data_IF_568377069852
#
_entry.id   IF_568377069852
#
_cell.length_a   1.000
_cell.length_b   1.000
_cell.length_c   1.000
_cell.angle_alpha   90.00
_cell.angle_beta   90.00
_cell.angle_gamma   90.00
#
_symmetry.space_group_name_H-M   'P 1'
#
loop_
_entity.id
_entity.type
_entity.pdbx_description
1 polymer ?
#
# COMPACT_ATOMS: atom_id res chain seq x y z
N UNK A 1 17.04 -6.87 14.78
CA UNK A 1 17.59 -5.48 14.68
C UNK A 1 17.31 -4.41 13.78
N UNK A 2 16.83 -5.07 12.50
CA UNK A 2 17.03 -4.20 11.05
C UNK A 2 15.78 -2.96 11.02
N UNK A 3 14.56 -3.40 11.70
CA UNK A 3 13.86 -2.25 12.16
C UNK A 3 13.81 -1.78 12.43
N UNK A 4 14.60 -1.76 14.04
CA UNK A 4 15.07 -0.63 15.42
C UNK A 4 15.90 0.14 14.34
N UNK A 5 16.84 -0.32 13.56
CA UNK A 5 18.09 0.57 13.39
C UNK A 5 17.46 1.49 12.16
N UNK A 6 16.18 0.75 11.65
CA UNK A 6 15.73 1.59 10.20
C UNK A 6 14.67 2.89 10.79
N UNK A 7 14.25 2.82 12.48
CA UNK A 7 14.12 3.70 12.96
C UNK A 7 12.21 3.16 12.58
N UNK A 8 11.71 2.17 12.21
CA UNK A 8 10.22 1.77 12.12
C UNK A 8 9.85 1.22 13.09
N UNK A 9 10.60 1.25 13.96
CA UNK A 9 9.61 0.34 15.49
C UNK A 9 10.65 0.67 16.59
N UNK A 10 9.84 1.31 17.68
CA UNK A 10 10.70 1.80 19.07
C UNK A 10 10.64 0.17 20.18
N UNK A 11 11.53 0.75 20.72
CA UNK A 11 11.84 -0.29 21.62
C UNK A 11 11.52 0.17 23.08
N UNK A 12 11.09 -0.13 24.14
CA UNK A 12 10.78 0.15 25.49
C UNK A 12 11.36 -1.07 26.71
N UNK A 13 12.06 -0.61 27.34
CA UNK A 13 12.56 -1.86 28.25
C UNK A 13 11.78 -1.85 29.32
N UNK A 14 11.27 -3.00 29.44
CA UNK A 14 10.32 -3.58 30.44
C UNK A 14 11.11 -4.55 31.21
N UNK A 15 11.75 -4.52 32.44
CA UNK A 15 12.35 -5.41 33.42
C UNK A 15 13.70 -5.93 32.69
N UNK A 16 13.90 -6.86 32.08
CA UNK A 16 14.72 -7.61 31.25
C UNK A 16 14.20 -7.74 29.91
N UNK A 17 13.16 -7.96 29.23
CA UNK A 17 12.64 -7.51 28.24
C UNK A 17 12.82 -6.50 27.52
N UNK A 18 12.18 -6.34 26.08
CA UNK A 18 12.04 -5.06 25.17
C UNK A 18 10.64 -5.15 24.68
N UNK A 19 9.98 -4.17 24.71
CA UNK A 19 8.68 -4.43 24.04
C UNK A 19 8.72 -3.59 22.98
N UNK A 20 8.36 -3.95 22.08
CA UNK A 20 8.68 -3.48 20.39
C UNK A 20 7.61 -2.49 20.17
N UNK A 21 7.02 -1.28 19.51
CA UNK A 21 5.86 -0.59 19.17
C UNK A 21 5.84 -0.20 17.70
N UNK A 22 5.00 0.03 16.68
CA UNK A 22 4.93 0.59 15.43
C UNK A 22 5.18 1.90 15.47
N UNK A 23 5.99 2.19 14.62
CA UNK A 23 6.35 4.17 14.84
C UNK A 23 5.59 4.59 13.84
N UNK A 24 5.23 3.69 12.75
CA UNK A 24 4.47 4.08 11.22
C UNK A 24 2.95 3.57 11.47
N UNK A 25 2.32 4.83 10.63
CA UNK A 25 1.20 4.58 10.75
C UNK A 25 1.12 3.63 9.40
N UNK A 26 0.15 2.93 9.16
CA UNK A 26 0.00 1.88 8.45
C UNK A 26 -0.19 2.65 6.95
N UNK A 27 -1.53 3.20 7.37
CA UNK A 27 -2.10 3.44 6.14
C UNK A 27 -1.13 4.74 5.36
N UNK A 28 -0.45 5.65 6.44
CA UNK A 28 0.71 6.68 5.68
C UNK A 28 1.53 5.62 4.79
N UNK A 29 2.16 4.52 5.33
CA UNK A 29 3.36 3.98 4.93
C UNK A 29 2.43 3.03 3.96
N UNK A 30 1.21 2.42 3.36
CA UNK A 30 0.54 1.91 2.28
C UNK A 30 0.69 3.29 1.07
N UNK A 31 -0.08 4.17 1.73
CA UNK A 31 0.15 5.13 0.46
C UNK A 31 1.55 5.61 0.20
N UNK A 32 2.41 5.40 0.80
CA UNK A 32 3.78 6.19 0.73
C UNK A 32 4.49 4.84 -0.25
N UNK A 33 4.29 3.69 -0.17
CA UNK A 33 5.00 2.58 -0.94
C UNK A 33 4.03 2.28 -1.82
N UNK A 34 2.71 2.32 -2.02
CA UNK A 34 2.04 2.44 -3.18
C UNK A 34 2.41 3.38 -4.53
N UNK A 35 2.30 4.67 -3.97
CA UNK A 35 3.09 5.71 -4.66
C UNK A 35 4.58 5.43 -5.24
N UNK A 36 5.58 5.02 -4.59
CA UNK A 36 6.57 4.76 -4.93
C UNK A 36 6.85 3.37 -5.83
N UNK A 37 5.48 2.27 -5.96
CA UNK A 37 5.74 1.12 -6.21
C UNK A 37 5.72 1.88 -7.72
N UNK A 38 4.07 2.26 -7.90
CA UNK A 38 3.55 3.10 -8.99
C UNK A 38 4.87 3.48 -10.18
N UNK A 39 5.42 4.46 -9.50
CA UNK A 39 6.64 5.45 -10.01
C UNK A 39 7.41 4.40 -10.85
N UNK A 40 8.08 3.26 -10.34
CA UNK A 40 9.34 2.53 -10.44
C UNK A 40 8.56 1.62 -11.99
N UNK A 41 7.88 0.60 -11.59
CA UNK A 41 6.61 0.09 -12.06
C UNK A 41 6.37 0.34 -13.08
N UNK A 42 5.36 1.55 -12.93
CA UNK A 42 4.20 2.14 -14.18
C UNK A 42 4.62 3.27 -14.53
N UNK A 43 5.39 3.87 -14.36
CA UNK A 43 5.66 5.70 -14.55
C UNK A 43 4.56 6.22 -13.79
N UNK A 44 4.03 5.85 -12.65
CA UNK A 44 3.03 6.53 -12.04
C UNK A 44 1.95 6.63 -12.72
N UNK A 45 1.63 5.39 -13.27
CA UNK A 45 0.28 5.10 -14.22
C UNK A 45 -0.20 4.09 -13.26
N UNK A 46 -1.64 4.44 -12.81
CA UNK A 46 -2.33 3.26 -12.50
C UNK A 46 -3.06 2.39 -13.50
N UNK A 47 -3.47 2.60 -15.04
CA UNK A 47 -4.03 2.19 -15.60
C UNK A 47 -3.17 0.89 -16.64
N UNK A 48 -1.91 1.15 -16.73
CA UNK A 48 -0.86 -0.13 -17.03
C UNK A 48 -1.16 -1.38 -15.78
N UNK A 49 -1.30 -0.75 -14.59
CA UNK A 49 -1.08 -1.88 -13.45
C UNK A 49 -2.57 -3.03 -13.80
N UNK A 50 -3.71 -1.87 -14.07
CA UNK A 50 -4.98 -2.73 -14.18
C UNK A 50 -4.81 -3.27 -15.09
N UNK A 51 -4.46 -2.65 -16.60
CA UNK A 51 -4.24 -3.57 -17.87
C UNK A 51 -3.56 -4.97 -17.65
N UNK A 52 -2.64 -4.86 -17.17
CA UNK A 52 -1.81 -6.21 -16.48
C UNK A 52 -2.25 -6.97 -15.57
N UNK A 53 -3.32 -6.72 -14.61
CA UNK A 53 -4.34 -7.86 -13.97
C UNK A 53 -5.23 -8.21 -14.80
N UNK A 54 -5.65 -7.89 -15.92
CA UNK A 54 -6.69 -8.06 -16.21
C UNK A 54 -6.92 -9.02 -17.93
N UNK A 55 -5.12 -8.96 -17.85
CA UNK A 55 -4.60 -9.84 -19.39
C UNK A 55 -4.57 -11.19 -18.29
N UNK A 56 -4.22 -11.40 -17.16
CA UNK A 56 -3.54 -12.60 -16.17
C UNK A 56 -4.31 -13.21 -15.80
N UNK A 57 -6.15 -12.40 -15.79
CA UNK A 57 -7.22 -13.08 -14.96
C UNK A 57 -7.38 -12.88 -13.59
N UNK A 58 -6.53 -11.69 -13.37
CA UNK A 58 -6.44 -11.10 -11.89
C UNK A 58 -7.17 -10.98 -11.04
N UNK A 59 -8.29 -9.96 -12.57
CA UNK A 59 -9.30 -9.44 -11.55
C UNK A 59 -10.68 -9.91 -11.56
N UNK A 60 -11.07 -10.02 -10.61
CA UNK A 60 -12.51 -10.89 -10.23
C UNK A 60 -13.59 -9.99 -11.03
N UNK A 61 -14.55 -10.47 -11.39
CA UNK A 61 -16.07 -9.73 -11.40
C UNK A 61 -16.52 -9.02 -10.82
N UNK A 62 -15.88 -9.07 -9.13
CA UNK A 62 -16.12 -8.23 -7.95
C UNK A 62 -15.17 -6.80 -7.83
N UNK A 63 -14.14 -7.18 -7.92
CA UNK A 63 -12.65 -6.14 -8.59
C UNK A 63 -13.10 -5.25 -9.58
N UNK A 64 -13.58 -6.16 -10.51
CA UNK A 64 -14.33 -4.88 -11.85
C UNK A 64 -15.61 -3.77 -11.16
N UNK A 65 -16.52 -4.44 -10.79
CA UNK A 65 -17.61 -3.28 -10.11
C UNK A 65 -16.95 -2.63 -9.24
N UNK A 66 -16.08 -2.78 -7.91
CA UNK A 66 -15.56 -1.54 -7.15
C UNK A 66 -14.68 -0.89 -7.76
N UNK A 67 -13.83 -1.25 -9.03
CA UNK A 67 -13.24 -0.11 -10.10
C UNK A 67 -14.04 0.52 -10.64
N UNK A 68 -14.72 0.30 -11.42
CA UNK A 68 -16.20 1.50 -11.88
C UNK A 68 -16.95 2.32 -11.11
N UNK A 69 -17.48 1.53 -9.89
CA UNK A 69 -18.25 2.24 -8.84
C UNK A 69 -17.27 3.67 -8.15
N UNK A 70 -15.67 3.12 -7.90
CA UNK A 70 -15.09 4.00 -7.47
C UNK A 70 -14.67 5.32 -8.70
N UNK A 71 -14.33 4.87 -10.24
CA UNK A 71 -14.22 6.13 -10.88
C UNK A 71 -15.62 6.77 -11.33
N UNK A 72 -16.80 6.32 -11.28
CA UNK A 72 -17.74 6.88 -11.33
C UNK A 72 -18.20 7.80 -10.45
N UNK A 73 -17.71 7.42 -9.02
CA UNK A 73 -17.61 8.48 -7.95
C UNK A 73 -17.14 9.28 -7.68
N UNK A 74 -15.76 9.63 -8.62
CA UNK A 74 -14.58 10.77 -9.45
C UNK A 74 -14.73 11.53 -10.29
N UNK A 75 -16.04 10.84 -11.00
CA UNK A 75 -16.60 11.77 -12.12
C UNK A 75 -17.51 12.64 -11.73
N UNK A 76 -18.12 12.37 -10.46
CA UNK A 76 -19.40 13.40 -9.97
C UNK A 76 -19.14 14.65 -8.76
N UNK A 77 -17.58 14.26 -8.49
CA UNK A 77 -17.30 15.46 -7.72
C UNK A 77 -16.27 16.80 -8.56
#
# INVERSE_FOLDING_TARGET
NRLLTKGAISASRDGRRYLYSPVLQRQAWVAEQSSGLLDKLFDGRVAPLVAHFSQRGALSAQDIAELKALIEGLDHD
#
